data_IF_638078204822
#
_entry.id   IF_638078204822
#
_cell.length_a   1.000
_cell.length_b   1.000
_cell.length_c   1.000
_cell.angle_alpha   90.00
_cell.angle_beta   90.00
_cell.angle_gamma   90.00
#
_symmetry.space_group_name_H-M   'P 1'
#
loop_
_entity.id
_entity.type
_entity.pdbx_description
1 polymer ?
#
# COMPACT_ATOMS: atom_id res chain seq x y z
N UNK A 1 -1.66 -34.10 59.94
CA UNK A 1 -3.03 -34.23 60.06
C UNK A 1 -3.89 -33.33 60.88
N UNK A 2 -5.02 -33.08 60.12
CA UNK A 2 -5.96 -32.27 61.41
C UNK A 2 -6.82 -33.20 61.99
N UNK A 3 -7.70 -33.05 62.70
CA UNK A 3 -8.74 -33.97 63.32
C UNK A 3 -9.52 -32.84 63.75
N UNK A 4 -11.01 -33.38 63.38
CA UNK A 4 -11.88 -32.53 63.61
C UNK A 4 -13.00 -32.91 64.03
N UNK A 5 -13.97 -32.49 64.96
CA UNK A 5 -15.75 -33.42 65.30
C UNK A 5 -16.77 -32.78 64.67
N UNK A 6 -17.15 -33.10 63.57
CA UNK A 6 -18.48 -32.96 62.53
C UNK A 6 -19.73 -33.17 62.80
N UNK A 7 -21.11 -33.12 62.76
CA UNK A 7 -22.35 -33.15 62.84
C UNK A 7 -22.80 -33.14 61.50
N UNK A 8 -23.47 -34.75 61.05
CA UNK A 8 -24.17 -34.95 60.00
C UNK A 8 -25.66 -35.99 60.58
N UNK A 9 -26.81 -35.13 60.23
CA UNK A 9 -28.15 -34.97 60.42
C UNK A 9 -27.80 -35.52 62.29
N UNK A 10 -27.26 -34.82 62.76
CA UNK A 10 -27.47 -35.29 64.18
C UNK A 10 -26.37 -36.05 64.96
N UNK A 11 -25.69 -36.54 63.93
CA UNK A 11 -25.05 -37.81 64.23
C UNK A 11 -23.56 -37.24 64.69
N UNK A 12 -22.27 -37.77 65.58
CA UNK A 12 -21.19 -36.81 65.80
C UNK A 12 -20.82 -37.85 65.07
N UNK A 13 -19.25 -37.57 64.16
CA UNK A 13 -18.13 -38.11 63.70
C UNK A 13 -16.99 -37.18 63.47
N UNK A 14 -15.70 -38.24 63.89
CA UNK A 14 -14.49 -37.47 64.00
C UNK A 14 -14.02 -38.19 62.59
N UNK A 15 -13.35 -36.78 61.85
CA UNK A 15 -12.77 -36.88 60.65
C UNK A 15 -11.06 -36.44 60.83
N UNK A 16 -10.46 -37.38 60.31
CA UNK A 16 -8.84 -37.10 60.16
C UNK A 16 -8.41 -36.82 58.84
N UNK A 17 -7.95 -35.90 58.34
CA UNK A 17 -7.33 -35.16 57.11
C UNK A 17 -6.14 -34.83 57.12
N UNK A 18 -5.58 -34.97 55.78
CA UNK A 18 -4.15 -33.80 55.88
C UNK A 18 -3.97 -32.49 55.16
N UNK A 19 -5.71 -32.14 55.05
CA UNK A 19 -5.97 -31.15 55.30
C UNK A 19 -6.64 -30.55 56.39
N UNK A 20 -6.38 -29.03 56.18
CA UNK A 20 -7.02 -28.39 57.38
C UNK A 20 -8.51 -28.48 58.17
N UNK A 21 -8.65 -28.25 59.33
CA UNK A 21 -9.72 -27.87 59.73
C UNK A 21 -10.99 -27.36 58.90
N UNK A 22 -10.64 -26.23 58.55
CA UNK A 22 -11.65 -25.28 58.26
C UNK A 22 -12.28 -26.42 56.84
N UNK A 23 -11.55 -26.27 55.97
CA UNK A 23 -11.96 -27.71 54.38
C UNK A 23 -12.27 -28.51 55.02
N UNK A 24 -12.17 -29.72 56.35
CA UNK A 24 -12.97 -30.65 56.47
C UNK A 24 -13.86 -30.62 57.34
N UNK A 25 -14.70 -29.03 57.60
CA UNK A 25 -15.79 -28.84 58.57
C UNK A 25 -16.61 -28.52 57.33
N UNK A 26 -16.29 -27.56 56.17
CA UNK A 26 -16.78 -27.45 54.82
C UNK A 26 -16.83 -28.56 54.18
N UNK A 27 -16.25 -29.95 54.29
CA UNK A 27 -16.51 -30.84 53.25
C UNK A 27 -17.85 -31.65 54.00
N UNK A 28 -17.87 -31.59 55.56
CA UNK A 28 -18.85 -32.87 56.51
C UNK A 28 -20.06 -31.48 56.05
N UNK A 29 -20.27 -30.44 56.03
CA UNK A 29 -21.08 -29.53 56.25
C UNK A 29 -21.98 -29.66 54.53
N UNK A 30 -21.14 -29.76 53.87
CA UNK A 30 -21.62 -29.91 52.42
C UNK A 30 -22.38 -31.35 52.38
N UNK A 31 -21.82 -32.46 52.95
CA UNK A 31 -22.62 -33.74 53.04
C UNK A 31 -24.18 -33.64 53.65
N UNK A 32 -23.82 -32.96 55.21
CA UNK A 32 -24.67 -32.62 56.05
C UNK A 32 -26.03 -31.82 54.85
N UNK A 33 -25.90 -31.04 53.77
CA UNK A 33 -26.76 -30.53 53.76
C UNK A 33 -27.01 -31.01 52.33
N UNK A 34 -26.56 -31.78 51.85
CA UNK A 34 -27.50 -32.93 50.93
C UNK A 34 -27.95 -34.06 51.18
N UNK A 35 -27.81 -34.53 52.51
CA UNK A 35 -28.53 -35.14 53.04
C UNK A 35 -29.85 -34.60 53.54
N UNK A 36 -29.74 -33.47 53.91
CA UNK A 36 -30.72 -32.89 54.77
C UNK A 36 -32.08 -32.80 53.72
N UNK A 37 -31.61 -32.11 52.49
CA UNK A 37 -32.19 -31.75 51.22
C UNK A 37 -32.70 -33.03 50.29
N UNK A 38 -32.57 -34.03 50.34
CA UNK A 38 -33.11 -35.40 50.22
C UNK A 38 -33.83 -35.72 50.70
N UNK A 39 -34.03 -35.83 52.24
CA UNK A 39 -34.98 -35.80 53.26
C UNK A 39 -35.83 -35.08 53.39
N UNK A 40 -35.67 -33.84 52.98
CA UNK A 40 -36.70 -32.68 52.90
C UNK A 40 -37.46 -32.77 51.64
N UNK A 41 -37.01 -33.32 50.54
CA UNK A 41 -37.87 -33.91 49.14
C UNK A 41 -38.42 -34.70 49.14
N UNK A 42 -37.90 -35.84 50.26
CA UNK A 42 -38.54 -37.76 50.25
C UNK A 42 -38.75 -38.23 51.68
N UNK A 43 -40.03 -37.43 52.10
CA UNK A 43 -40.14 -37.98 53.47
C UNK A 43 -40.53 -39.61 53.97
N UNK A 44 -40.57 -40.45 52.75
CA UNK A 44 -40.74 -42.05 52.79
C UNK A 44 -38.84 -42.29 52.69
N UNK A 45 -38.21 -41.40 52.65
CA UNK A 45 -36.31 -41.69 52.54
C UNK A 45 -35.93 -42.31 53.68
N UNK A 46 -35.33 -43.45 54.18
CA UNK A 46 -34.52 -43.53 55.12
C UNK A 46 -33.43 -42.75 55.51
N UNK A 47 -33.09 -42.85 56.68
CA UNK A 47 -31.51 -41.83 57.03
C UNK A 47 -30.56 -42.29 55.82
N UNK A 48 -30.43 -43.66 56.04
CA UNK A 48 -29.57 -44.40 55.30
C UNK A 48 -29.18 -44.45 53.92
N UNK A 49 -30.44 -44.47 53.27
CA UNK A 49 -31.12 -44.26 52.40
C UNK A 49 -30.36 -43.31 51.16
N UNK A 50 -31.06 -42.15 52.07
CA UNK A 50 -30.91 -40.17 51.52
C UNK A 50 -29.06 -40.27 52.09
N UNK A 51 -28.34 -40.88 52.95
CA UNK A 51 -27.18 -41.12 53.24
C UNK A 51 -26.31 -41.28 51.86
N UNK A 52 -26.44 -42.70 51.22
CA UNK A 52 -25.97 -43.46 50.09
C UNK A 52 -26.95 -42.68 48.87
N UNK A 53 -27.33 -42.31 48.69
CA UNK A 53 -28.14 -41.29 47.46
C UNK A 53 -27.28 -39.86 47.54
N UNK A 54 -27.33 -39.32 48.86
CA UNK A 54 -26.30 -38.40 49.08
C UNK A 54 -24.61 -38.51 47.95
N UNK A 55 -24.42 -39.35 48.67
CA UNK A 55 -23.07 -39.92 48.10
C UNK A 55 -22.73 -40.14 46.89
N UNK A 56 -23.81 -41.28 46.47
CA UNK A 56 -23.77 -41.28 44.78
C UNK A 56 -24.05 -39.98 44.13
N UNK A 57 -24.83 -38.95 44.56
CA UNK A 57 -25.25 -37.46 43.68
C UNK A 57 -23.27 -37.05 43.81
N UNK A 58 -23.01 -37.31 44.89
CA UNK A 58 -21.40 -36.02 45.42
C UNK A 58 -20.31 -37.21 44.23
N UNK A 59 -20.36 -38.32 44.36
CA UNK A 59 -19.37 -39.02 43.29
C UNK A 59 -19.80 -38.51 41.68
N UNK A 60 -20.85 -38.15 40.98
CA UNK A 60 -21.70 -37.94 39.88
C UNK A 60 -21.18 -36.67 39.82
N UNK A 61 -21.47 -35.25 40.75
CA UNK A 61 -20.90 -34.53 40.14
C UNK A 61 -19.27 -34.19 39.97
N UNK A 62 -18.73 -34.89 41.34
CA UNK A 62 -16.85 -35.04 40.78
C UNK A 62 -16.70 -35.61 39.61
N UNK A 63 -17.34 -36.71 38.98
CA UNK A 63 -16.89 -37.61 37.54
C UNK A 63 -17.52 -36.67 36.89
N UNK A 64 -18.45 -35.88 36.59
CA UNK A 64 -18.60 -34.94 35.86
C UNK A 64 -17.70 -33.50 36.06
N UNK A 65 -17.54 -33.06 36.96
CA UNK A 65 -16.60 -31.96 37.30
C UNK A 65 -14.75 -32.58 36.50
N UNK A 66 -14.54 -33.69 37.03
CA UNK A 66 -13.45 -34.46 36.51
C UNK A 66 -13.04 -34.58 35.00
N UNK A 67 -14.36 -35.06 33.99
CA UNK A 67 -14.51 -35.11 32.77
C UNK A 67 -14.49 -33.52 32.22
N UNK A 68 -15.10 -32.13 33.07
CA UNK A 68 -15.01 -31.16 32.34
C UNK A 68 -13.75 -30.60 32.43
N UNK A 69 -12.89 -30.75 33.46
CA UNK A 69 -11.49 -30.56 33.63
C UNK A 69 -10.55 -31.05 33.03
N UNK A 70 -10.85 -32.15 32.34
CA UNK A 70 -10.09 -32.99 31.04
C UNK A 70 -9.96 -32.42 30.30
N UNK A 71 -11.68 -31.90 29.45
CA UNK A 71 -12.05 -31.21 28.21
C UNK A 71 -11.03 -30.15 28.40
N UNK A 72 -10.72 -29.52 29.53
CA UNK A 72 -10.39 -28.27 29.86
C UNK A 72 -8.75 -28.35 29.44
N UNK A 73 -8.49 -29.39 30.11
CA UNK A 73 -6.97 -29.39 29.79
C UNK A 73 -6.75 -29.70 28.34
N UNK A 74 -7.15 -30.72 27.66
CA UNK A 74 -7.42 -31.03 26.38
C UNK A 74 -7.49 -30.05 25.23
N UNK A 75 -8.31 -28.89 25.95
CA UNK A 75 -8.52 -27.68 24.94
C UNK A 75 -7.21 -26.60 24.52
N UNK A 76 -6.77 -26.72 26.45
CA UNK A 76 -5.47 -25.96 26.54
C UNK A 76 -4.04 -25.94 26.16
N UNK A 77 -4.04 -27.91 26.06
CA UNK A 77 -3.00 -27.86 24.72
C UNK A 77 -3.04 -27.78 23.40
N UNK A 78 -4.22 -28.25 22.87
CA UNK A 78 -4.58 -27.76 21.89
C UNK A 78 -4.31 -26.39 21.58
N UNK A 79 -4.53 -25.28 22.33
CA UNK A 79 -4.14 -24.06 22.43
C UNK A 79 -2.85 -23.74 22.60
N UNK A 80 -1.69 -24.29 23.30
CA UNK A 80 -0.49 -24.09 22.91
C UNK A 80 0.11 -24.75 21.87
N UNK A 81 -0.24 -25.71 21.28
CA UNK A 81 0.31 -26.02 20.13
C UNK A 81 -0.47 -25.10 19.18
N UNK A 82 -1.37 -24.49 18.57
CA UNK A 82 -1.66 -23.40 17.73
C UNK A 82 -1.53 -22.69 17.90
N UNK A 83 -1.06 -22.04 19.48
CA UNK A 83 0.06 -20.99 20.10
C UNK A 83 1.40 -20.58 19.38
N UNK A 84 1.75 -21.98 19.50
CA UNK A 84 3.45 -22.49 18.94
C UNK A 84 3.46 -22.19 17.76
N UNK A 85 2.54 -22.62 16.56
CA UNK A 85 2.45 -23.11 15.21
C UNK A 85 2.45 -21.17 14.80
N UNK A 86 1.33 -20.80 15.53
CA UNK A 86 1.32 -19.18 14.87
C UNK A 86 2.57 -18.64 15.49
N UNK A 87 3.44 -18.60 16.15
CA UNK A 87 4.63 -17.89 16.74
C UNK A 87 5.97 -18.15 16.10
N UNK A 88 5.61 -19.87 15.10
CA UNK A 88 6.46 -19.84 14.41
C UNK A 88 6.05 -19.33 12.22
N UNK A 89 4.93 -19.31 12.38
CA UNK A 89 4.62 -18.17 11.29
C UNK A 89 4.62 -16.73 11.28
N UNK A 90 4.92 -16.12 12.70
CA UNK A 90 4.92 -14.53 12.66
C UNK A 90 6.51 -14.35 12.64
N UNK A 91 7.29 -15.80 12.67
CA UNK A 91 8.89 -15.24 12.51
C UNK A 91 9.23 -15.75 11.22
N UNK A 92 8.47 -16.51 10.63
CA UNK A 92 8.71 -16.71 9.14
C UNK A 92 8.46 -15.35 8.24
N UNK A 93 7.07 -15.12 8.51
CA UNK A 93 6.90 -14.03 8.14
C UNK A 93 7.91 -12.56 8.13
N UNK A 94 8.54 -12.27 9.14
CA UNK A 94 9.44 -10.92 9.69
C UNK A 94 10.74 -11.28 8.52
N UNK A 95 10.90 -12.84 8.60
CA UNK A 95 12.03 -13.25 7.86
C UNK A 95 11.96 -12.64 6.29
N UNK A 96 10.65 -12.99 5.73
CA UNK A 96 10.18 -12.95 4.59
C UNK A 96 10.22 -11.01 4.40
N UNK A 97 9.56 -10.44 5.12
CA UNK A 97 9.64 -8.60 5.10
C UNK A 97 11.09 -8.30 5.38
N UNK A 98 11.55 -8.62 6.02
CA UNK A 98 13.10 -8.96 5.83
C UNK A 98 14.16 -8.34 4.75
N UNK A 99 13.74 -9.85 4.03
CA UNK A 99 14.21 -9.95 2.54
C UNK A 99 13.63 -9.19 1.30
N UNK A 100 12.21 -8.61 1.75
CA UNK A 100 11.67 -7.98 0.75
C UNK A 100 12.03 -6.76 0.84
N UNK A 101 12.29 -5.97 1.88
CA UNK A 101 12.65 -4.53 2.21
C UNK A 101 14.39 -4.46 2.13
N UNK A 102 15.31 -5.47 2.00
CA UNK A 102 16.27 -5.50 1.30
C UNK A 102 16.16 -5.86 -0.62
N UNK A 103 15.74 -6.18 -1.13
CA UNK A 103 15.38 -6.16 -2.29
C UNK A 103 14.73 -4.82 -2.67
N UNK A 104 13.46 -4.29 -1.87
CA UNK A 104 13.24 -3.01 -2.54
C UNK A 104 14.55 -2.29 -2.16
N UNK A 105 15.32 -2.24 -1.45
CA UNK A 105 16.73 -0.95 -1.07
C UNK A 105 17.20 -1.28 -2.20
N UNK A 106 17.95 -2.38 -2.95
CA UNK A 106 18.85 -2.88 -4.05
C UNK A 106 18.19 -2.35 -4.92
N UNK A 107 16.16 -2.92 -5.30
CA UNK A 107 15.46 -2.10 -6.48
C UNK A 107 15.90 -0.57 -6.96
N UNK A 108 15.79 0.20 -5.15
CA UNK A 108 16.03 2.21 -5.50
C UNK A 108 17.57 1.99 -5.96
N UNK A 109 18.63 1.45 -5.11
CA UNK A 109 20.15 1.53 -5.83
C UNK A 109 20.07 1.64 -6.79
N UNK A 110 19.70 0.64 -7.64
CA UNK A 110 19.43 0.15 -9.43
C UNK A 110 18.63 1.28 -9.83
N UNK A 111 17.67 1.99 -9.73
CA UNK A 111 16.99 3.15 -10.27
C UNK A 111 18.09 4.17 -10.17
N UNK A 112 18.00 4.47 -8.89
CA UNK A 112 19.64 5.57 -9.17
C UNK A 112 20.44 5.72 -9.57
N UNK A 113 21.25 4.66 -9.47
CA UNK A 113 22.17 4.70 -10.73
C UNK A 113 21.71 4.54 -12.08
N UNK A 114 20.60 3.82 -12.85
CA UNK A 114 19.82 3.97 -14.15
C UNK A 114 19.66 5.59 -14.60
N UNK A 115 19.04 6.25 -13.39
CA UNK A 115 19.00 7.82 -13.43
C UNK A 115 20.44 8.72 -13.84
N UNK A 116 21.28 8.38 -13.21
CA UNK A 116 22.53 8.92 -13.55
C UNK A 116 23.12 8.60 -14.58
N UNK A 117 22.89 7.43 -15.13
CA UNK A 117 23.30 7.37 -16.69
C UNK A 117 22.75 7.80 -17.09
N UNK A 118 21.25 7.86 -17.47
CA UNK A 118 20.42 8.80 -18.64
C UNK A 118 20.69 9.89 -18.55
N UNK A 119 20.46 10.55 -17.57
CA UNK A 119 21.46 12.02 -17.67
C UNK A 119 22.99 12.49 -18.12
N UNK A 120 23.68 11.53 -18.29
CA UNK A 120 24.54 11.60 -18.29
C UNK A 120 24.65 11.36 -20.10
N UNK A 121 23.93 10.57 -20.76
CA UNK A 121 23.37 10.17 -22.11
C UNK A 121 22.78 11.90 -22.73
N UNK A 122 22.18 12.37 -21.63
CA UNK A 122 21.30 13.58 -21.71
C UNK A 122 22.18 14.41 -22.04
N UNK A 123 23.34 14.79 -21.25
CA UNK A 123 24.77 15.78 -21.44
C UNK A 123 25.29 15.44 -22.41
N UNK A 124 25.59 14.38 -23.21
CA UNK A 124 26.31 14.06 -24.17
C UNK A 124 25.33 14.32 -25.60
N UNK A 125 24.42 14.12 -25.71
CA UNK A 125 23.24 14.47 -26.69
C UNK A 125 23.00 16.29 -26.65
N UNK A 126 23.40 16.95 -25.42
CA UNK A 126 23.06 18.26 -25.60
C UNK A 126 24.50 18.62 -25.95
N UNK A 127 25.81 18.12 -26.00
CA UNK A 127 27.09 18.09 -26.15
C UNK A 127 27.23 17.82 -27.90
N UNK A 128 26.44 17.02 -28.28
CA UNK A 128 26.66 16.71 -29.80
C UNK A 128 25.66 17.51 -30.66
N UNK A 129 24.57 17.99 -30.26
CA UNK A 129 23.68 19.38 -30.96
C UNK A 129 24.13 20.58 -30.94
N UNK A 130 24.91 20.76 -30.08
CA UNK A 130 25.62 21.89 -29.94
C UNK A 130 26.74 21.94 -31.05
N UNK A 131 27.11 20.77 -30.96
CA UNK A 131 28.53 20.97 -32.33
C UNK A 131 27.77 20.66 -33.41
N UNK A 132 27.22 20.30 -33.95
CA UNK A 132 26.52 20.12 -34.86
C UNK A 132 25.65 21.57 -35.74
N UNK A 133 25.17 22.17 -34.50
CA UNK A 133 25.02 23.87 -34.54
C UNK A 133 25.91 24.79 -34.77
N UNK A 134 26.75 24.10 -34.58
CA UNK A 134 28.60 25.34 -34.99
C UNK A 134 28.86 24.62 -35.95
N UNK A 135 29.00 23.13 -36.65
CA UNK A 135 28.89 22.86 -37.71
C UNK A 135 28.13 23.78 -38.86
N UNK A 136 26.70 23.35 -38.71
CA UNK A 136 25.77 24.13 -39.69
C UNK A 136 26.37 26.14 -39.36
N UNK A 137 26.69 26.55 -38.99
CA UNK A 137 27.21 28.24 -38.62
C UNK A 137 28.59 28.10 -39.67
N UNK A 138 29.21 26.96 -39.52
CA UNK A 138 29.79 27.67 -40.33
C UNK A 138 30.09 27.10 -42.17
N UNK A 139 28.93 25.94 -41.81
CA UNK A 139 29.07 25.43 -43.33
C UNK A 139 28.16 26.86 -43.85
N UNK A 140 27.14 27.67 -42.88
CA UNK A 140 26.58 29.30 -43.72
C UNK A 140 27.38 30.48 -43.87
N UNK A 141 28.62 30.42 -43.72
CA UNK A 141 29.41 31.40 -43.52
C UNK A 141 30.55 30.76 -44.93
N UNK A 142 30.78 29.39 -44.74
CA UNK A 142 31.31 29.46 -46.31
C UNK A 142 30.65 29.64 -47.59
N UNK A 143 29.08 28.91 -47.17
CA UNK A 143 28.11 29.10 -48.39
C UNK A 143 28.15 31.19 -48.98
N UNK A 144 28.48 31.93 -47.81
CA UNK A 144 27.85 33.52 -48.12
C UNK A 144 29.55 33.43 -48.60
N UNK A 145 30.61 33.22 -48.24
CA UNK A 145 32.03 33.91 -48.95
C UNK A 145 31.68 33.01 -50.52
N UNK A 146 31.40 31.62 -51.08
CA UNK A 146 30.97 31.56 -52.41
C UNK A 146 29.76 32.16 -53.08
N UNK A 147 29.32 32.87 -52.54
CA UNK A 147 28.20 33.48 -53.04
C UNK A 147 28.91 34.97 -53.28
N UNK A 148 29.69 35.43 -52.56
CA UNK A 148 30.14 36.78 -52.48
C UNK A 148 31.41 36.79 -53.32
N UNK A 149 31.81 35.16 -53.40
CA UNK A 149 33.24 35.30 -54.93
C UNK A 149 32.70 35.10 -56.66
N UNK A 150 31.89 34.52 -56.39
CA UNK A 150 30.76 34.62 -57.40
C UNK A 150 30.55 35.84 -57.94
N UNK A 151 29.92 36.89 -57.10
CA UNK A 151 29.38 38.44 -57.88
C UNK A 151 30.53 38.62 -58.12
N UNK A 152 31.79 38.90 -57.19
CA UNK A 152 33.22 39.69 -57.77
C UNK A 152 33.41 38.45 -59.17
N UNK A 153 33.42 37.73 -59.60
CA UNK A 153 33.57 37.04 -60.72
C UNK A 153 32.54 37.82 -62.25
N UNK A 154 31.57 37.76 -61.36
CA UNK A 154 30.46 38.46 -62.77
C UNK A 154 31.04 39.94 -62.68
N UNK A 155 31.12 40.90 -61.34
CA UNK A 155 31.80 41.92 -61.84
C UNK A 155 32.94 42.10 -62.52
N UNK A 156 33.59 40.93 -62.65
CA UNK A 156 35.30 41.03 -63.45
C UNK A 156 35.06 41.09 -65.04
N UNK A 157 34.16 39.83 -65.16
CA UNK A 157 33.79 39.41 -66.58
C UNK A 157 32.75 40.36 -67.41
N UNK A 158 31.53 41.20 -65.99
CA UNK A 158 31.04 42.96 -66.70
C UNK A 158 32.56 43.90 -67.48
N UNK A 159 33.46 43.53 -66.49
CA UNK A 159 34.26 44.38 -66.98
C UNK A 159 35.60 44.27 -67.74
N UNK A 160 35.37 43.18 -68.30
CA UNK A 160 36.20 43.03 -69.24
C UNK A 160 35.38 42.47 -70.41
N UNK A 161 33.93 42.55 -70.36
CA UNK A 161 32.86 42.78 -71.83
C UNK A 161 32.97 44.37 -71.97
N UNK A 162 33.12 45.34 -70.50
CA UNK A 162 32.89 46.52 -71.61
C UNK A 162 34.87 47.24 -72.23
N UNK A 163 36.05 45.89 -71.96
CA UNK A 163 37.48 46.61 -72.61
C UNK A 163 37.01 45.95 -73.74
N UNK A 164 36.24 45.10 -73.50
CA UNK A 164 36.61 43.86 -75.25
C UNK A 164 35.62 45.38 -76.12
N UNK A 165 34.37 45.34 -75.67
CA UNK A 165 33.41 46.48 -76.64
C UNK A 165 34.42 47.63 -77.06
N UNK A 166 35.09 48.39 -76.24
CA UNK A 166 36.30 49.66 -76.31
C UNK A 166 37.41 49.25 -77.32
N UNK A 167 38.01 47.78 -77.22
CA UNK A 167 38.74 46.93 -78.46
C UNK A 167 38.36 47.11 -79.81
N UNK A 168 37.05 46.62 -79.45
CA UNK A 168 35.89 46.47 -80.76
C UNK A 168 35.62 48.50 -81.58
N UNK A 169 35.71 48.68 -80.68
CA UNK A 169 35.33 50.50 -80.85
C UNK A 169 36.74 51.14 -81.33
N UNK A 170 37.85 50.48 -81.15
CA UNK A 170 39.61 51.14 -81.54
C UNK A 170 39.89 49.73 -83.01
N UNK A 171 39.09 49.10 -82.75
CA UNK A 171 39.41 48.43 -84.09
C UNK A 171 38.65 48.82 -85.56
N UNK A 172 37.29 49.32 -85.08
CA UNK A 172 36.61 49.83 -86.01
C UNK A 172 37.52 51.49 -86.63
N UNK A 173 38.25 51.35 -85.61
CA UNK A 173 39.21 53.00 -86.33
C UNK A 173 40.59 52.42 -87.49
N UNK A 174 40.54 51.12 -87.37
CA UNK A 174 41.68 50.42 -88.62
C UNK A 174 40.94 49.73 -89.88
N UNK A 175 40.02 49.52 -89.78
CA UNK A 175 39.58 48.66 -90.86
C UNK A 175 38.58 49.29 -92.12
N UNK A 176 38.78 50.13 -92.35
CA UNK A 176 37.48 51.09 -93.48
C UNK A 176 38.78 50.47 -94.49
N UNK A 177 39.53 50.09 -94.66
CA UNK A 177 40.77 49.56 -95.58
C UNK A 177 41.13 48.05 -95.61
N UNK A 178 40.43 47.26 -95.73
CA UNK A 178 39.99 45.71 -97.00
C UNK A 178 38.82 44.83 -96.77
N UNK A 179 38.62 44.45 -97.85
CA UNK A 179 37.80 43.64 -98.11
C UNK A 179 38.04 42.16 -97.79
N UNK A 180 37.32 41.43 -97.27
CA UNK A 180 37.35 40.31 -97.94
C UNK A 180 36.40 38.82 -96.66
N UNK A 181 34.91 38.46 -96.83
CA UNK A 181 34.38 37.75 -97.04
C UNK A 181 34.67 36.24 -95.70
N UNK A 182 33.31 36.03 -95.41
CA UNK A 182 32.74 34.74 -95.68
C UNK A 182 33.32 33.74 -94.36
N UNK A 183 33.83 34.34 -93.16
CA UNK A 183 33.87 33.28 -91.98
C UNK A 183 33.45 33.68 -90.43
N UNK A 184 32.84 35.36 -90.32
CA UNK A 184 32.56 35.54 -88.86
C UNK A 184 31.47 35.57 -88.51
N UNK A 185 30.39 35.38 -89.16
CA UNK A 185 28.95 35.23 -89.60
C UNK A 185 28.52 33.45 -88.52
N UNK A 186 29.35 32.96 -88.85
CA UNK A 186 29.25 30.95 -88.23
C UNK A 186 29.51 31.23 -86.57
N UNK A 187 30.12 31.96 -86.46
CA UNK A 187 30.98 32.30 -85.09
C UNK A 187 30.15 32.83 -84.35
N UNK A 188 29.93 33.66 -85.00
CA UNK A 188 28.96 34.32 -83.94
C UNK A 188 27.21 34.18 -83.36
N UNK A 189 26.78 33.55 -84.54
CA UNK A 189 25.44 32.39 -84.71
C UNK A 189 25.70 31.15 -83.47
N UNK A 190 27.05 31.23 -83.45
CA UNK A 190 27.20 29.53 -82.65
C UNK A 190 27.85 29.81 -81.17
N UNK A 191 28.10 31.29 -80.78
CA UNK A 191 28.49 31.48 -79.72
C UNK A 191 27.12 32.57 -78.87
N UNK A 192 26.33 33.19 -79.74
CA UNK A 192 24.61 33.58 -79.32
C UNK A 192 23.76 32.06 -79.24
N UNK A 193 24.07 31.02 -79.88
CA UNK A 193 23.18 29.68 -79.42
C UNK A 193 23.66 29.26 -78.12
N UNK A 194 25.32 29.35 -77.86
CA UNK A 194 25.62 28.79 -76.32
C UNK A 194 25.32 29.58 -75.43
N UNK A 195 25.30 30.87 -75.51
CA UNK A 195 24.99 31.75 -74.65
C UNK A 195 22.98 31.67 -74.08
N UNK A 196 22.76 31.53 -75.13
CA UNK A 196 21.16 30.93 -75.09
C UNK A 196 20.74 29.41 -74.51
N UNK A 197 21.52 28.40 -74.99
CA UNK A 197 21.70 27.07 -74.01
C UNK A 197 22.13 27.10 -72.96
N UNK A 198 23.64 28.29 -72.25
CA UNK A 198 23.96 28.53 -71.21
C UNK A 198 22.60 29.39 -69.85
N UNK A 199 22.34 30.34 -70.65
CA UNK A 199 20.80 30.74 -69.96
C UNK A 199 19.67 30.08 -69.81
N UNK A 200 19.29 29.14 -70.20
CA UNK A 200 18.78 27.61 -70.71
C UNK A 200 18.57 26.81 -69.36
N UNK A 201 19.87 26.49 -69.45
CA UNK A 201 20.45 25.95 -68.43
C UNK A 201 20.70 26.45 -66.93
N UNK A 202 20.79 27.87 -66.89
CA UNK A 202 20.75 28.74 -65.50
C UNK A 202 19.52 28.70 -65.76
N UNK A 203 18.26 29.06 -66.19
CA UNK A 203 16.87 28.76 -65.44
C UNK A 203 16.57 27.81 -64.95
N UNK A 204 17.08 26.54 -65.84
CA UNK A 204 16.79 25.35 -65.40
C UNK A 204 16.82 24.97 -63.47
N UNK A 205 18.30 25.40 -63.82
CA UNK A 205 19.31 25.28 -62.62
C UNK A 205 18.08 25.73 -61.14
N UNK A 206 17.94 27.38 -61.32
CA UNK A 206 17.18 28.06 -60.23
C UNK A 206 15.92 27.23 -60.39
N UNK A 207 15.44 26.71 -61.15
CA UNK A 207 13.87 26.17 -61.18
C UNK A 207 14.14 24.84 -60.42
N UNK A 208 15.18 24.43 -60.57
CA UNK A 208 15.14 22.67 -59.71
C UNK A 208 15.14 23.32 -58.00
N UNK A 209 16.25 24.19 -57.92
CA UNK A 209 16.42 24.81 -56.29
C UNK A 209 15.15 25.33 -55.95
N UNK A 210 14.10 26.03 -56.72
CA UNK A 210 13.07 26.47 -56.13
C UNK A 210 12.23 25.55 -55.91
N UNK A 211 12.40 23.98 -56.72
CA UNK A 211 12.14 23.09 -56.64
C UNK A 211 12.27 22.19 -55.34
N UNK A 212 13.18 21.86 -55.07
CA UNK A 212 13.91 21.64 -53.71
C UNK A 212 13.90 22.48 -52.31
N UNK A 213 13.92 23.60 -52.70
CA UNK A 213 13.14 25.13 -51.07
C UNK A 213 11.98 24.21 -51.09
N UNK A 214 10.68 24.18 -52.26
CA UNK A 214 9.30 23.64 -51.85
C UNK A 214 8.91 22.68 -51.14
N UNK A 215 10.41 21.68 -51.61
CA UNK A 215 9.95 20.27 -50.90
C UNK A 215 10.37 20.11 -49.95
N UNK A 216 11.38 20.81 -49.34
CA UNK A 216 11.82 20.70 -47.90
C UNK A 216 11.11 21.58 -47.04
N UNK A 217 10.16 22.45 -47.44
CA UNK A 217 8.96 23.17 -46.85
C UNK A 217 7.96 22.38 -46.21
N UNK A 218 7.72 21.59 -47.42
CA UNK A 218 6.62 20.83 -47.44
C UNK A 218 6.95 19.51 -45.98
N UNK A 219 8.29 19.03 -46.43
CA UNK A 219 9.18 18.13 -45.53
C UNK A 219 9.16 18.92 -43.90
N UNK A 220 9.25 20.05 -43.59
CA UNK A 220 9.30 20.59 -42.55
C UNK A 220 7.20 20.60 -42.30
N UNK A 221 7.10 21.32 -42.88
CA UNK A 221 5.15 20.99 -42.42
C UNK A 221 5.01 19.74 -42.09
N UNK A 222 5.42 18.77 -42.95
CA UNK A 222 5.03 17.61 -42.64
C UNK A 222 5.17 16.57 -41.07
N UNK A 223 6.75 17.34 -40.55
CA UNK A 223 7.25 16.96 -39.49
C UNK A 223 6.48 17.79 -38.04
N UNK A 224 6.12 18.96 -38.93
CA UNK A 224 5.21 19.40 -37.46
C UNK A 224 4.16 18.92 -37.31
N UNK A 225 3.26 18.22 -38.33
CA UNK A 225 2.24 17.84 -38.10
C UNK A 225 2.48 16.50 -37.09
N UNK A 226 3.70 15.58 -37.87
CA UNK A 226 3.90 14.14 -37.00
C UNK A 226 4.33 14.76 -35.57
N UNK A 227 4.96 15.72 -35.50
CA UNK A 227 5.25 15.95 -34.14
C UNK A 227 3.72 16.47 -33.12
N UNK A 228 3.03 17.21 -33.67
CA UNK A 228 2.17 17.32 -32.88
C UNK A 228 0.90 16.27 -33.03
N UNK A 229 1.01 14.98 -33.63
CA UNK A 229 -0.08 14.30 -33.53
C UNK A 229 0.79 13.25 -32.13
N UNK A 230 2.14 13.15 -32.53
CA UNK A 230 2.63 12.47 -31.06
C UNK A 230 2.48 13.28 -29.87
N UNK A 231 2.49 14.84 -29.99
CA UNK A 231 2.12 15.24 -28.51
C UNK A 231 0.30 15.14 -28.20
N UNK A 232 -0.38 14.82 -29.12
CA UNK A 232 -1.86 14.63 -28.81
C UNK A 232 -2.11 13.54 -28.76
N UNK A 233 -1.30 12.06 -29.04
CA UNK A 233 -1.17 10.77 -28.57
C UNK A 233 -0.30 10.47 -27.06
N UNK A 234 0.06 11.10 -26.99
CA UNK A 234 0.86 10.98 -25.68
C UNK A 234 -0.18 11.72 -24.61
N UNK A 235 -0.58 12.91 -24.78
CA UNK A 235 -1.61 13.34 -24.22
C UNK A 235 -3.02 12.64 -23.76
N UNK A 236 -3.30 11.97 -24.96
CA UNK A 236 -4.24 10.84 -24.31
C UNK A 236 -3.97 9.81 -23.79
N UNK A 237 -2.86 9.50 -24.11
CA UNK A 237 -2.31 8.07 -22.76
C UNK A 237 -2.42 8.48 -21.84
N UNK A 238 -2.16 9.64 -21.03
CA UNK A 238 -2.04 10.04 -19.63
C UNK A 238 -3.43 9.95 -19.34
N UNK A 239 -4.37 10.56 -20.28
CA UNK A 239 -5.91 10.80 -19.94
C UNK A 239 -6.31 9.59 -19.75
N UNK A 240 -5.60 8.22 -20.38
CA UNK A 240 -6.53 6.99 -20.02
C UNK A 240 -5.46 6.51 -18.86
N UNK A 241 -4.43 6.25 -18.86
CA UNK A 241 -3.73 5.64 -17.17
C UNK A 241 -4.67 6.79 -16.14
N UNK A 242 -4.83 7.99 -15.82
CA UNK A 242 -4.97 8.79 -15.06
C UNK A 242 -6.88 7.95 -14.60
N UNK A 243 -7.80 7.46 -15.58
CA UNK A 243 -8.62 6.91 -15.91
C UNK A 243 -8.99 5.89 -15.02
N UNK A 244 -7.93 4.90 -16.09
CA UNK A 244 -7.61 3.42 -15.08
C UNK A 244 -7.44 3.89 -13.32
N UNK A 245 -6.48 4.67 -13.25
CA UNK A 245 -5.86 4.74 -11.61
C UNK A 245 -7.07 5.30 -11.07
N UNK A 246 -8.16 6.25 -11.48
CA UNK A 246 -9.69 6.60 -10.60
C UNK A 246 -10.31 5.72 -10.61
N UNK A 247 -10.41 5.14 -11.75
CA UNK A 247 -11.86 4.07 -11.27
C UNK A 247 -11.13 2.85 -9.95
N UNK A 248 -10.30 2.48 -10.21
CA UNK A 248 -9.53 1.60 -9.48
C UNK A 248 -9.90 2.17 -8.15
N UNK A 249 -8.92 3.07 -7.49
CA UNK A 249 -9.40 4.40 -6.47
C UNK A 249 -10.62 4.38 -6.14
N UNK A 250 -11.48 4.13 -7.00
CA UNK A 250 -13.39 4.28 -6.35
C UNK A 250 -13.50 2.89 -6.40
N UNK A 251 -13.22 1.64 -7.24
CA UNK A 251 -13.14 -0.03 -5.95
C UNK A 251 -12.70 0.11 -5.03
N UNK A 252 -11.41 0.39 -4.60
CA UNK A 252 -10.79 0.46 -3.20
C UNK A 252 -11.37 1.04 -2.42
N UNK A 253 -12.45 2.06 -2.67
CA UNK A 253 -13.10 2.93 -1.54
C UNK A 253 -14.09 2.52 -1.47
N UNK A 254 -14.96 1.66 -2.29
CA UNK A 254 -16.52 1.03 -2.30
C UNK A 254 -15.98 -0.61 -0.94
N UNK A 255 -14.47 -0.79 -1.05
CA UNK A 255 -14.15 -1.90 -0.16
C UNK A 255 -14.55 -1.81 1.48
N UNK A 256 -13.45 -0.53 1.70
CA UNK A 256 -12.76 0.28 2.37
C UNK A 256 -14.98 0.19 2.89
N UNK A 257 -15.32 1.00 2.60
CA UNK A 257 -16.60 1.50 3.18
C UNK A 257 -17.62 0.10 3.43
N UNK A 258 -17.71 -0.90 2.88
CA UNK A 258 -18.43 -2.17 3.48
C UNK A 258 -17.67 -2.65 4.51
N UNK A 259 -16.37 -2.64 4.58
CA UNK A 259 -15.61 -3.23 5.53
C UNK A 259 -16.11 -2.20 6.84
N UNK A 260 -15.44 -1.26 7.02
CA UNK A 260 -15.97 0.12 7.61
C UNK A 260 -17.80 0.05 8.56
N UNK A 261 -18.35 -0.46 7.29
CA UNK A 261 -19.89 -0.56 8.05
C UNK A 261 -20.37 -2.00 8.60
N UNK A 262 -19.30 -2.90 7.94
CA UNK A 262 -19.12 -4.45 8.73
C UNK A 262 -18.59 -4.20 10.06
N UNK A 263 -17.51 -3.24 10.65
CA UNK A 263 -17.07 -2.88 11.32
C UNK A 263 -18.30 -2.20 12.70
N UNK A 264 -18.64 -1.18 12.29
CA UNK A 264 -19.90 -0.75 12.92
C UNK A 264 -20.64 -1.65 13.48
N UNK A 265 -21.43 -2.57 12.72
CA UNK A 265 -21.71 -3.17 13.49
C UNK A 265 -21.31 -3.97 14.19
N UNK A 266 -20.57 -4.53 14.22
CA UNK A 266 -19.52 -5.95 15.60
C UNK A 266 -19.33 -5.17 16.26
N UNK A 267 -18.84 -3.67 16.18
CA UNK A 267 -18.60 -2.68 17.63
C UNK A 267 -20.13 -2.10 18.39
N UNK A 268 -21.45 -2.23 17.63
CA UNK A 268 -22.42 -1.95 18.17
C UNK A 268 -23.02 -3.20 19.08
N UNK A 269 -22.62 -4.15 18.38
CA UNK A 269 -22.78 -5.68 19.18
C UNK A 269 -22.41 -6.05 20.45
N UNK A 270 -20.63 -5.46 19.98
CA UNK A 270 -20.07 -5.35 21.62
C UNK A 270 -20.29 -4.44 22.65
N UNK A 271 -20.66 -3.50 22.17
CA UNK A 271 -21.30 -2.27 23.43
C UNK A 271 -22.38 -2.71 23.84
N UNK A 272 -23.75 -3.29 22.84
CA UNK A 272 -24.59 -4.05 23.48
C UNK A 272 -24.16 -4.74 24.81
N UNK A 273 -23.64 -6.18 24.49
CA UNK A 273 -23.06 -6.96 25.53
C UNK A 273 -22.13 -6.59 26.50
N UNK A 274 -21.78 -5.25 26.51
CA UNK A 274 -20.86 -5.11 27.85
C UNK A 274 -21.85 -4.16 28.31
N UNK A 275 -22.50 -3.72 27.91
CA UNK A 275 -23.82 -2.72 28.96
C UNK A 275 -24.60 -3.79 29.59
N UNK A 276 -24.99 -5.02 29.15
CA UNK A 276 -25.59 -6.52 29.66
C UNK A 276 -24.67 -7.32 30.74
N UNK A 277 -23.32 -7.13 30.20
CA UNK A 277 -22.34 -7.96 31.20
C UNK A 277 -22.31 -7.00 32.65
N UNK A 278 -22.11 -5.89 32.22
CA UNK A 278 -22.49 -4.53 33.30
C UNK A 278 -23.80 -4.42 34.07
N UNK A 279 -24.63 -5.22 33.57
CA UNK A 279 -26.11 -4.90 34.31
C UNK A 279 -25.81 -6.30 35.08
N UNK A 280 -25.38 -7.66 34.91
CA UNK A 280 -25.28 -8.88 34.84
C UNK A 280 -24.02 -8.87 36.68
N UNK A 281 -23.04 -7.74 35.88
CA UNK A 281 -22.24 -7.46 37.59
C UNK A 281 -23.13 -6.73 38.44
N UNK A 282 -23.58 -5.80 37.82
CA UNK A 282 -24.19 -5.28 39.10
C UNK A 282 -25.85 -6.15 40.07
N UNK A 283 -25.95 -6.93 39.11
CA UNK A 283 -27.13 -7.65 39.68
C UNK A 283 -26.46 -8.81 40.37
N UNK A 284 -25.50 -9.67 40.31
CA UNK A 284 -24.40 -10.13 41.26
C UNK A 284 -23.93 -9.96 42.33
N UNK A 285 -23.56 -8.46 42.11
CA UNK A 285 -22.93 -7.76 43.46
C UNK A 285 -24.23 -7.26 44.55
N UNK A 286 -25.42 -6.90 43.98
CA UNK A 286 -26.89 -6.77 44.70
C UNK A 286 -27.13 -8.46 45.59
N UNK A 287 -26.86 -9.86 44.80
CA UNK A 287 -27.01 -10.38 45.69
C UNK A 287 -26.46 -11.05 46.37
N UNK A 288 -24.62 -10.82 46.08
CA UNK A 288 -23.64 -11.08 47.21
C UNK A 288 -24.06 -10.00 48.10
N UNK A 289 -24.50 -8.82 47.97
CA UNK A 289 -24.52 -8.01 49.33
C UNK A 289 -25.73 -8.61 50.02
N UNK A 290 -27.05 -9.02 49.28
CA UNK A 290 -27.81 -9.50 50.27
C UNK A 290 -27.49 -10.63 51.09
N UNK A 291 -26.86 -11.70 50.35
CA UNK A 291 -26.22 -12.53 51.21
C UNK A 291 -25.20 -12.32 52.12
N UNK A 292 -24.33 -11.64 52.13
CA UNK A 292 -23.46 -10.83 53.18
C UNK A 292 -24.37 -10.27 54.46
N UNK A 293 -25.82 -9.23 54.18
CA UNK A 293 -26.27 -8.86 55.42
C UNK A 293 -27.01 -9.77 55.78
N UNK A 294 -27.81 -11.22 55.03
CA UNK A 294 -28.15 -12.27 56.17
C UNK A 294 -27.37 -13.04 56.82
N UNK A 295 -25.85 -13.26 56.25
CA UNK A 295 -25.02 -13.52 56.90
C UNK A 295 -24.20 -12.36 58.30
N UNK A 296 -24.46 -11.55 58.06
CA UNK A 296 -23.93 -10.82 59.29
C UNK A 296 -25.30 -10.83 60.66
N UNK A 297 -26.47 -10.62 60.24
CA UNK A 297 -27.87 -10.60 61.01
C UNK A 297 -27.28 -12.04 61.22
N UNK A 298 -27.50 -13.09 60.75
CA UNK A 298 -27.54 -14.19 61.29
C UNK A 298 -25.91 -14.40 62.69
N UNK A 299 -24.93 -13.96 62.13
CA UNK A 299 -23.93 -13.66 63.57
C UNK A 299 -24.01 -12.58 64.80
N UNK A 300 -24.97 -11.77 63.77
CA UNK A 300 -25.58 -10.71 65.65
C UNK A 300 -26.23 -11.92 66.46
N UNK A 301 -27.76 -12.31 65.53
CA UNK A 301 -28.54 -13.30 66.34
C UNK A 301 -27.38 -14.01 66.52
N UNK A 302 -26.07 -14.93 66.33
CA UNK A 302 -25.89 -15.87 66.99
C UNK A 302 -25.28 -15.74 68.14
N UNK A 303 -24.52 -14.26 68.12
CA UNK A 303 -23.77 -13.70 69.22
C UNK A 303 -24.93 -13.46 70.39
N UNK A 304 -26.04 -12.64 69.83
CA UNK A 304 -26.96 -12.29 71.30
C UNK A 304 -27.66 -13.75 72.03
N UNK A 305 -27.38 -14.27 70.88
CA UNK A 305 -27.70 -15.93 71.75
C UNK A 305 -26.55 -16.51 72.81
N UNK A 306 -25.69 -16.21 72.34
CA UNK A 306 -24.16 -16.43 73.26
C UNK A 306 -24.14 -15.68 74.35
N UNK A 307 -24.51 -14.33 74.03
CA UNK A 307 -24.87 -13.49 75.27
C UNK A 307 -25.98 -13.85 76.49
N UNK A 308 -27.22 -14.49 75.83
CA UNK A 308 -28.28 -14.46 76.56
C UNK A 308 -28.21 -15.87 77.13
N UNK A 309 -27.54 -16.93 76.99
CA UNK A 309 -26.95 -18.34 77.54
C UNK A 309 -25.45 -18.07 78.40
N UNK A 310 -25.08 -17.35 78.36
CA UNK A 310 -24.08 -16.87 79.41
C UNK A 310 -23.91 -16.48 80.47
N UNK A 311 -24.00 -17.57 81.46
CA UNK A 311 -24.08 -17.16 83.16
C UNK A 311 -23.50 -15.92 83.86
N UNK A 312 -22.51 -15.32 83.34
CA UNK A 312 -21.89 -14.60 83.70
C UNK A 312 -22.21 -13.10 83.42
N UNK A 313 -22.94 -12.49 82.20
CA UNK A 313 -23.72 -11.34 81.95
C UNK A 313 -24.81 -11.18 82.15
N UNK A 314 -25.58 -12.22 82.70
CA UNK A 314 -26.69 -11.71 83.79
C UNK A 314 -26.96 -11.75 84.95
N UNK A 315 -25.70 -10.79 85.34
CA UNK A 315 -26.06 -10.73 86.84
C UNK A 315 -25.67 -9.47 87.24
N UNK A 316 -25.89 -8.53 86.47
CA UNK A 316 -25.47 -7.20 86.67
C UNK A 316 -26.84 -5.54 86.24
N UNK A 317 -28.33 -6.38 86.22
CA UNK A 317 -29.29 -5.65 86.11
C UNK A 317 -30.06 -6.04 86.57
N UNK A 318 -30.08 -6.19 88.21
CA UNK A 318 -31.39 -5.95 88.89
C UNK A 318 -30.71 -5.96 90.53
N UNK A 319 -30.76 -4.92 90.90
CA UNK A 319 -29.96 -4.83 92.62
C UNK A 319 -28.24 -3.72 92.54
#
# INVERSE_FOLDING_TARGET
MASVTVKINGIEYNLKGKEDTAYLQQVAKYVDERVKELLEKNSKLSFSAATVLAAINVVDELFKGNKDYNDLIASFDNLQLVNKSLEKEVEELKESFKALREQCETLNQQVDSKNQQVNGEDQQTDSEDQQVDGENEQVDIENQQVDNEGQQVDGENEQVDIKNQQVDGEDQQADIENQQVDGENEQADIENQQVDDENEQADIENQQVDDENQQADSENEQADIENQQVDDENQQADSEGLFEEVERLREQLMIMEDINKELMNKNKKLEENNRELKFQVQTSKYKIMDLQKKYIDSQISLASERKSRNPLLNLTNNS
#
